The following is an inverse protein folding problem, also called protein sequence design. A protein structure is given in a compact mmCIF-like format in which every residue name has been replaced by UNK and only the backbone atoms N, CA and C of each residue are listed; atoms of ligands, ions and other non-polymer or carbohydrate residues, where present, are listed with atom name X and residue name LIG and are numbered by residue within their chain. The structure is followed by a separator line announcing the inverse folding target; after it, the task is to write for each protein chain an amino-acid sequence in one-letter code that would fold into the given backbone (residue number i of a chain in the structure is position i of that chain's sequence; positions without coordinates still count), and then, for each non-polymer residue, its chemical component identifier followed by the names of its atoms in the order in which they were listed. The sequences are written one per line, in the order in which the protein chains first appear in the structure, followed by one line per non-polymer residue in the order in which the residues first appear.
data_IF_044090552430
#
_entry.id   IF_044090552430
#
_cell.length_a   1.000
_cell.length_b   1.000
_cell.length_c   1.000
_cell.angle_alpha   90.00
_cell.angle_beta   90.00
_cell.angle_gamma   90.00
#
_symmetry.space_group_name_H-M   'P 1'
#
loop_
_entity.id
_entity.type
_entity.pdbx_description
1 polymer ?
#
# COMPACT_ATOMS: atom_id res chain seq x y z
N UNK A 1 3.99 11.94 -18.51
CA UNK A 1 4.14 11.56 -17.32
C UNK A 1 3.55 12.53 -16.12
N UNK A 2 2.62 12.11 -14.90
CA UNK A 2 2.20 12.66 -14.19
C UNK A 2 2.11 11.81 -12.74
N UNK A 3 2.51 12.78 -11.58
CA UNK A 3 2.44 12.66 -10.37
C UNK A 3 1.63 12.87 -9.59
N UNK A 4 0.55 12.20 -8.82
CA UNK A 4 -0.77 12.31 -8.09
C UNK A 4 -1.12 11.29 -7.22
N UNK A 5 -2.14 12.12 -6.34
CA UNK A 5 -2.22 11.01 -5.15
C UNK A 5 -2.73 9.50 -6.02
N UNK A 6 -2.60 8.71 -4.81
CA UNK A 6 -3.11 7.54 -5.14
C UNK A 6 -4.59 7.57 -4.82
N UNK A 7 -5.82 6.97 -5.09
CA UNK A 7 -6.90 6.61 -5.32
C UNK A 7 -6.97 5.24 -4.76
N UNK A 8 -8.27 5.30 -4.36
CA UNK A 8 -8.87 3.59 -4.28
C UNK A 8 -8.97 3.12 -5.49
N UNK A 9 -9.61 3.40 -6.32
CA UNK A 9 -9.33 2.66 -7.46
C UNK A 9 -8.10 2.31 -8.35
N UNK A 10 -6.89 2.57 -7.49
CA UNK A 10 -5.66 2.29 -7.80
C UNK A 10 -5.21 1.04 -7.50
N UNK A 11 -5.81 0.42 -6.99
CA UNK A 11 -5.38 -0.70 -5.92
C UNK A 11 -4.53 -2.44 -6.75
N UNK A 12 -5.20 -1.98 -7.99
CA UNK A 12 -5.19 -3.74 -9.04
C UNK A 12 -3.46 -3.17 -9.24
N UNK A 13 -3.39 -1.98 -9.86
CA UNK A 13 -2.27 -1.48 -10.45
C UNK A 13 -0.95 -1.02 -8.97
N UNK A 14 -1.25 -0.32 -7.99
CA UNK A 14 -0.66 -0.35 -6.72
C UNK A 14 -0.09 -1.59 -6.25
N UNK A 15 -0.88 -2.63 -5.66
CA UNK A 15 -0.76 -3.82 -4.67
C UNK A 15 0.38 -4.65 -5.09
N UNK A 16 0.92 -4.90 -6.76
CA UNK A 16 1.99 -5.94 -7.14
C UNK A 16 2.91 -4.78 -6.84
N UNK A 17 3.14 -3.39 -7.56
CA UNK A 17 4.62 -2.79 -6.70
C UNK A 17 4.74 -2.32 -5.81
N UNK A 18 3.50 -2.14 -4.73
CA UNK A 18 3.67 -2.24 -3.12
C UNK A 18 4.96 -3.66 -2.99
N UNK A 19 4.06 -4.69 -3.23
CA UNK A 19 4.49 -5.76 -2.91
C UNK A 19 6.06 -6.21 -3.15
N UNK A 20 6.40 -5.77 -4.69
CA UNK A 20 7.87 -5.79 -5.12
C UNK A 20 8.81 -5.27 -4.58
N UNK A 21 8.69 -4.02 -3.84
CA UNK A 21 9.43 -3.15 -3.16
C UNK A 21 10.45 -4.46 -1.98
N UNK A 22 9.66 -5.06 -1.55
CA UNK A 22 10.42 -5.90 -0.12
C UNK A 22 9.60 -7.27 0.02
N UNK A 23 9.30 -8.04 -1.31
CA UNK A 23 8.26 -9.25 -1.18
C UNK A 23 8.73 -9.97 0.39
N UNK A 24 10.20 -10.57 0.52
CA UNK A 24 10.16 -11.50 1.48
C UNK A 24 9.73 -10.97 2.92
N UNK A 25 9.81 -9.87 3.45
CA UNK A 25 9.55 -8.85 4.25
C UNK A 25 8.28 -8.77 4.60
N UNK A 26 7.61 -8.35 3.17
CA UNK A 26 6.42 -8.54 3.25
C UNK A 26 5.78 -9.61 3.66
N UNK A 27 5.89 -10.58 3.01
CA UNK A 27 5.77 -12.04 3.32
C UNK A 27 6.02 -12.37 5.24
N UNK A 28 7.00 -11.80 5.46
CA UNK A 28 7.46 -11.93 6.97
C UNK A 28 6.09 -11.13 7.77
N UNK A 29 6.13 -9.81 7.67
CA UNK A 29 5.16 -9.16 8.53
C UNK A 29 3.44 -9.69 7.82
N UNK A 30 2.83 -9.44 7.04
CA UNK A 30 1.55 -9.74 6.60
C UNK A 30 0.82 -11.12 6.14
N UNK A 31 2.15 -12.23 5.79
CA UNK A 31 1.38 -13.06 5.80
C UNK A 31 0.96 -14.27 6.64
N UNK A 32 -0.39 -15.07 6.96
CA UNK A 32 -0.69 -15.11 8.23
C UNK A 32 -1.97 -16.02 7.83
N UNK A 33 -2.12 -17.20 8.63
CA UNK A 33 -3.07 -18.00 8.51
C UNK A 33 -3.58 -18.48 6.40
N UNK A 34 -4.22 -18.26 6.07
CA UNK A 34 -4.76 -18.41 4.81
C UNK A 34 -4.58 -17.32 3.83
N UNK A 35 -4.19 -15.79 4.42
CA UNK A 35 -3.96 -14.43 3.32
C UNK A 35 -2.40 -14.09 3.49
N UNK A 36 -2.55 -14.33 2.33
CA UNK A 36 -1.18 -13.49 1.32
C UNK A 36 -0.90 -12.38 1.71
N UNK A 37 0.09 -12.16 1.60
CA UNK A 37 0.93 -10.23 1.75
C UNK A 37 -0.03 -9.31 0.89
N UNK A 38 -0.14 -9.99 -0.63
CA UNK A 38 -0.68 -9.60 -1.38
C UNK A 38 -2.32 -8.86 -0.79
N UNK A 39 -2.86 -10.41 -0.50
CA UNK A 39 -4.48 -9.90 -0.11
C UNK A 39 -4.01 -8.86 1.04
N UNK A 40 -3.40 -9.32 1.96
CA UNK A 40 -3.17 -8.01 3.16
C UNK A 40 -3.16 -6.21 2.50
N UNK A 41 -1.96 -6.85 1.89
CA UNK A 41 -1.75 -4.83 0.86
C UNK A 41 -2.93 -4.43 0.25
N UNK A 42 -3.43 -5.00 -0.50
CA UNK A 42 -4.94 -5.09 -0.82
C UNK A 42 -5.98 -4.58 0.04
N UNK A 43 -6.45 -5.24 1.28
CA UNK A 43 -7.08 -4.78 1.98
C UNK A 43 -6.89 -3.18 2.96
N UNK A 44 -5.61 -3.12 3.13
CA UNK A 44 -4.77 -2.44 4.16
C UNK A 44 -4.92 -0.73 2.87
N UNK A 45 -4.51 -1.23 1.67
CA UNK A 45 -4.79 -0.46 0.55
C UNK A 45 -6.24 0.37 0.54
N UNK A 46 -7.19 -0.54 0.12
CA UNK A 46 -8.54 -0.45 0.36
C UNK A 46 -9.10 0.52 1.46
N UNK A 47 -8.68 -0.22 2.78
CA UNK A 47 -9.12 0.72 4.05
C UNK A 47 -8.35 2.17 4.14
N UNK A 48 -8.29 2.71 3.72
CA UNK A 48 -7.17 3.59 3.43
C UNK A 48 -6.94 4.64 5.18
N UNK A 49 -6.13 3.26 5.70
CA UNK A 49 -5.44 3.11 7.06
C UNK A 49 -4.11 2.17 7.10
N UNK A 50 -3.16 2.20 7.81
CA UNK A 50 -2.13 1.51 7.69
C UNK A 50 -0.70 1.82 6.77
N UNK A 51 0.24 1.24 6.83
CA UNK A 51 1.41 1.46 6.40
C UNK A 51 0.96 1.32 4.43
N UNK A 52 0.26 0.56 4.31
CA UNK A 52 0.45 0.40 2.23
C UNK A 52 -0.94 0.99 1.92
N UNK A 53 -1.74 2.20 2.80
CA UNK A 53 -2.94 2.81 2.62
C UNK A 53 -2.93 3.21 1.49
N UNK A 54 -4.03 4.04 0.70
CA UNK A 54 -3.48 4.57 -0.75
C UNK A 54 -3.89 5.93 -0.25
N UNK A 55 -4.19 6.69 0.86
CA UNK A 55 -3.69 8.08 1.32
C UNK A 55 -2.50 8.28 1.10
N UNK A 56 -1.17 7.51 2.12
CA UNK A 56 0.04 7.49 1.82
C UNK A 56 0.51 7.56 0.48
N UNK A 57 -0.18 6.76 -0.48
CA UNK A 57 0.99 6.77 -1.60
C UNK A 57 0.52 7.61 -2.68
N UNK A 58 1.61 8.03 -3.10
CA UNK A 58 1.84 8.60 -4.57
C UNK A 58 1.77 7.59 -6.16
N UNK A 59 1.06 7.82 -6.92
CA UNK A 59 1.48 7.28 -7.86
C UNK A 59 1.96 7.91 -9.05
N UNK A 60 2.74 7.44 -10.39
CA UNK A 60 3.51 7.77 -11.25
C UNK A 60 2.72 7.04 -12.59
N UNK A 61 1.85 8.26 -12.80
CA UNK A 61 1.18 7.49 -14.20
C UNK A 61 1.92 8.24 -15.93
N UNK A 62 2.27 7.18 -16.66
CA UNK A 62 2.09 7.21 -18.33
C UNK A 62 1.57 6.09 -18.94
N UNK A 63 0.98 7.09 -20.01
CA UNK A 63 0.05 6.64 -21.01
C UNK A 63 -0.99 6.01 -20.20
N UNK A 64 -1.66 6.54 -18.98
CA UNK A 64 -3.24 5.88 -18.35
C UNK A 64 -2.83 4.56 -17.72
N UNK A 65 -1.85 4.26 -17.23
CA UNK A 65 -1.10 3.26 -16.78
C UNK A 65 -0.31 4.04 -15.17
N UNK A 66 -0.16 3.27 -14.51
CA UNK A 66 0.60 3.25 -12.69
C UNK A 66 1.75 2.73 -13.33
N UNK A 67 3.37 3.03 -13.27
CA UNK A 67 4.40 2.87 -13.72
C UNK A 67 5.11 2.72 -12.22
N UNK A 68 4.68 3.26 -11.07
CA UNK A 68 5.26 3.77 -9.98
C UNK A 68 4.35 4.14 -9.10
N UNK A 69 4.67 3.55 -7.45
CA UNK A 69 3.70 4.08 -6.75
C UNK A 69 5.02 4.38 -5.50
N UNK A 70 4.63 5.51 -4.14
CA UNK A 70 5.49 5.77 -3.44
C UNK A 70 4.61 6.14 -1.90
N UNK A 71 4.97 5.38 -1.40
CA UNK A 71 4.59 5.56 0.26
C UNK A 71 5.19 7.28 0.63
N UNK A 72 4.57 8.19 0.76
CA UNK A 72 4.91 9.32 1.51
C UNK A 72 4.04 9.80 2.78
N UNK A 73 4.94 9.70 4.08
CA UNK A 73 4.75 10.05 5.20
C UNK A 73 5.72 10.46 6.33
N UNK A 74 5.38 11.28 7.38
CA UNK A 74 6.04 12.24 8.51
C UNK A 74 6.19 11.12 9.42
N UNK A 75 6.77 11.68 10.33
CA UNK A 75 6.83 11.32 12.13
C UNK A 75 5.35 10.73 12.76
N UNK A 76 4.89 11.62 12.21
CA UNK A 76 3.24 12.61 13.07
C UNK A 76 2.13 11.28 12.84
N UNK A 77 2.45 10.30 11.63
CA UNK A 77 1.73 9.39 10.82
C UNK A 77 1.89 8.07 11.30
N UNK A 78 3.20 7.83 11.76
CA UNK A 78 3.41 6.91 12.45
C UNK A 78 1.99 6.20 13.62
N UNK A 79 1.73 6.36 14.22
CA UNK A 79 1.20 6.20 15.18
C UNK A 79 -0.48 5.90 14.35
N UNK A 80 -0.79 6.87 13.91
CA UNK A 80 -1.94 6.56 12.80
C UNK A 80 -1.74 4.92 12.33
N UNK A 81 -0.61 4.90 11.24
CA UNK A 81 -0.59 3.75 10.51
C UNK A 81 -0.44 2.61 11.40
N UNK A 82 0.63 2.65 13.01
CA UNK A 82 0.84 1.32 13.58
C UNK A 82 -0.57 1.08 13.91
N UNK A 83 -1.70 1.53 14.08
CA UNK A 83 -3.05 1.57 14.56
C UNK A 83 -3.99 0.98 13.29
N UNK A 84 -3.70 1.69 12.01
CA UNK A 84 -4.48 1.31 10.91
C UNK A 84 -3.83 0.02 10.75
N UNK A 85 -2.72 -0.27 10.31
CA UNK A 85 -2.31 -2.05 10.26
C UNK A 85 -2.84 -2.99 11.25
N UNK A 86 -3.02 -2.45 12.39
CA UNK A 86 -3.11 -3.50 13.29
C UNK A 86 -5.20 -4.24 13.37
N UNK A 87 -5.88 -2.71 12.89
CA UNK A 87 -7.15 -3.02 12.27
C UNK A 87 -7.14 -3.75 10.97
N UNK A 88 -6.16 -4.31 9.93
CA UNK A 88 -6.41 -4.58 8.98
C UNK A 88 -5.99 -6.49 9.21
N UNK A 89 -5.41 -6.84 10.22
CA UNK A 89 -4.99 -8.03 10.93
C UNK A 89 -6.25 -8.55 10.92
#
# INVERSE_FOLDING_TARGET
MKIRKAKKHDVDACVPLIYSAAEALFDYIYQHKQISAKCFIHNEFLSGYGYTSYKLHWVVEHHDKIVATVACYGKKDLLGMDRGTLKNI
#
